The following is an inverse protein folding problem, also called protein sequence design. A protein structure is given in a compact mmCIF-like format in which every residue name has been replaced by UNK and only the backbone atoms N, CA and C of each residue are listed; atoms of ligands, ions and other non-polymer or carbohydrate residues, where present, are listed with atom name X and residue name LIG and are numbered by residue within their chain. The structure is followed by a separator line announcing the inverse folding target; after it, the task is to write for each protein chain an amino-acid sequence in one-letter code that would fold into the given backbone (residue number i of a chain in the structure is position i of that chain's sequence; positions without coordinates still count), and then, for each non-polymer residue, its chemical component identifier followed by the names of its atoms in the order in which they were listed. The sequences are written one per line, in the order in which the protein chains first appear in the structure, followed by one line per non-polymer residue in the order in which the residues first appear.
data_IF_928732165835
#
_entry.id   IF_928732165835
#
_cell.length_a   1.000
_cell.length_b   1.000
_cell.length_c   1.000
_cell.angle_alpha   90.00
_cell.angle_beta   90.00
_cell.angle_gamma   90.00
#
_symmetry.space_group_name_H-M   'P 1'
#
loop_
_entity.id
_entity.type
_entity.pdbx_description
1 polymer ?
#
# COMPACT_ATOMS: atom_id res chain seq x y z
N UNK A 1 0.41 4.84 -5.93
CA UNK A 1 0.65 5.84 -6.82
C UNK A 1 0.37 7.47 -6.53
N UNK A 2 -0.53 7.91 -6.17
CA UNK A 2 -0.46 9.00 -6.14
C UNK A 2 0.41 9.76 -5.00
N UNK A 3 0.25 9.11 -3.85
CA UNK A 3 1.16 9.25 -2.78
C UNK A 3 2.63 9.39 -3.39
N UNK A 4 2.78 8.36 -4.32
CA UNK A 4 4.31 8.64 -4.29
C UNK A 4 4.99 9.80 -5.39
N UNK A 5 3.83 10.60 -5.96
CA UNK A 5 3.92 11.42 -6.70
C UNK A 5 3.50 13.26 -6.25
N UNK A 6 3.44 12.88 -4.83
CA UNK A 6 3.07 14.29 -4.17
C UNK A 6 3.24 14.01 -2.54
N UNK A 7 4.13 14.52 -1.96
CA UNK A 7 4.60 15.12 -0.46
C UNK A 7 2.48 15.48 0.03
N UNK A 8 1.71 16.29 -0.13
CA UNK A 8 0.72 16.49 0.07
C UNK A 8 -0.27 15.47 0.00
N UNK A 9 -0.44 14.71 -0.78
CA UNK A 9 -0.89 13.44 -1.23
C UNK A 9 -0.36 12.01 0.34
N UNK A 10 1.17 12.07 -0.15
CA UNK A 10 1.45 11.44 1.19
C UNK A 10 0.63 11.74 2.59
N UNK A 11 1.12 13.33 3.14
CA UNK A 11 0.98 13.64 4.11
C UNK A 11 -0.44 13.34 4.64
N UNK A 12 -1.52 13.29 4.20
CA UNK A 12 -2.75 13.03 3.93
C UNK A 12 -3.37 11.33 4.37
N UNK A 13 -2.89 10.19 3.36
CA UNK A 13 -2.58 9.75 3.29
C UNK A 13 -2.51 8.49 4.34
N UNK A 14 -1.07 9.00 4.91
CA UNK A 14 -0.17 8.16 5.66
C UNK A 14 -0.58 8.10 7.05
N UNK A 15 -1.82 8.91 7.46
CA UNK A 15 -2.66 9.06 8.17
C UNK A 15 -3.49 7.71 8.59
N UNK A 16 -4.09 8.38 7.34
CA UNK A 16 -5.75 7.59 7.09
C UNK A 16 -5.30 5.92 7.42
N UNK A 17 -3.87 5.52 6.58
CA UNK A 17 -3.66 4.34 6.65
C UNK A 17 -2.90 3.64 8.11
N UNK A 18 -2.31 4.20 8.24
CA UNK A 18 -1.93 3.81 9.63
C UNK A 18 -2.71 3.72 10.93
N UNK A 19 -3.90 4.84 10.86
CA UNK A 19 -4.96 4.06 11.76
C UNK A 19 -5.83 2.78 11.13
N UNK A 20 -5.21 2.38 9.83
CA UNK A 20 -6.13 1.07 10.04
C UNK A 20 -5.36 -0.15 10.49
N UNK A 21 -3.48 0.45 10.91
CA UNK A 21 -2.87 -0.58 11.31
C UNK A 21 -2.86 -0.23 13.11
N UNK A 22 -2.64 0.81 13.82
CA UNK A 22 -2.73 1.13 15.12
C UNK A 22 -3.93 0.78 15.67
N UNK A 23 -4.94 0.96 15.33
CA UNK A 23 -5.90 0.40 16.34
C UNK A 23 -5.82 -0.94 16.17
N UNK A 24 -6.81 -0.98 17.35
CA UNK A 24 -7.02 -2.72 17.68
C UNK A 24 -7.94 -3.28 16.91
N UNK A 25 -7.54 -4.20 16.16
CA UNK A 25 -8.82 -4.65 16.06
C UNK A 25 -10.12 -4.86 15.90
N UNK A 26 -10.29 -5.02 16.87
CA UNK A 26 -11.81 -5.28 17.91
C UNK A 26 -12.41 -3.90 17.73
N UNK A 27 -11.86 -2.34 17.76
CA UNK A 27 -12.33 -1.05 17.68
C UNK A 27 -12.66 -1.41 15.94
N UNK A 28 -12.31 -1.89 14.98
CA UNK A 28 -12.48 -1.79 13.69
C UNK A 28 -13.86 -2.53 13.38
N UNK A 29 -13.63 -3.78 14.02
CA UNK A 29 -14.67 -5.12 13.73
C UNK A 29 -16.24 -4.88 13.85
N UNK A 30 -15.76 -4.15 15.03
CA UNK A 30 -17.55 -3.86 15.63
C UNK A 30 -18.21 -2.78 14.20
N UNK A 31 -18.36 -1.69 14.22
CA UNK A 31 -18.86 -1.31 13.19
C UNK A 31 -18.96 -1.92 11.55
N UNK A 32 -18.16 -2.78 11.08
CA UNK A 32 -18.67 -3.60 10.11
C UNK A 32 -19.28 -4.60 10.33
N UNK A 33 -19.25 -5.14 11.90
CA UNK A 33 -20.32 -6.42 11.97
C UNK A 33 -21.59 -5.75 11.93
N UNK A 34 -22.17 -4.30 12.68
CA UNK A 34 -23.02 -3.71 12.66
C UNK A 34 -23.60 -3.49 11.29
N UNK A 35 -23.19 -3.53 10.30
CA UNK A 35 -23.53 -3.33 8.78
C UNK A 35 -23.66 -4.73 8.29
N UNK A 36 -22.66 -5.79 8.41
CA UNK A 36 -22.73 -6.83 7.18
C UNK A 36 -23.26 -8.06 7.91
N UNK A 37 -23.08 -8.04 9.20
CA UNK A 37 -23.43 -9.08 10.22
C UNK A 37 -22.51 -9.83 10.59
N UNK A 38 -21.95 -10.50 11.58
CA UNK A 38 -21.07 -11.71 11.49
C UNK A 38 -20.92 -12.78 10.38
N UNK A 39 -19.66 -12.89 10.00
CA UNK A 39 -19.52 -13.99 9.09
C UNK A 39 -18.04 -13.61 8.34
N UNK A 40 -17.62 -14.02 6.85
CA UNK A 40 -17.04 -14.27 6.40
C UNK A 40 -16.76 -12.98 5.42
N UNK A 41 -17.84 -12.01 5.21
CA UNK A 41 -17.48 -10.69 4.70
C UNK A 41 -16.84 -9.89 5.44
N UNK A 42 -17.22 -10.12 7.10
CA UNK A 42 -16.87 -9.10 7.56
C UNK A 42 -15.05 -9.12 8.57
N UNK A 43 -15.09 -10.62 8.14
CA UNK A 43 -13.61 -10.62 8.23
C UNK A 43 -12.97 -10.40 6.85
N UNK A 44 -13.13 -11.54 5.93
CA UNK A 44 -12.47 -10.79 4.84
C UNK A 44 -12.48 -8.88 4.65
N UNK A 45 -13.28 -8.11 4.87
CA UNK A 45 -12.72 -6.90 4.78
C UNK A 45 -12.16 -6.22 5.86
N UNK A 46 -12.31 -6.59 7.09
CA UNK A 46 -11.24 -6.55 8.01
C UNK A 46 -9.72 -6.79 8.14
N UNK A 47 -9.60 -7.96 7.59
CA UNK A 47 -7.95 -8.59 6.86
C UNK A 47 -7.64 -7.69 5.59
N UNK A 48 -8.39 -7.20 4.66
CA UNK A 48 -8.11 -6.71 3.76
C UNK A 48 -7.44 -4.88 3.92
N UNK A 49 -8.58 -4.40 4.83
CA UNK A 49 -8.25 -2.90 5.38
C UNK A 49 -7.15 -2.96 6.11
N UNK A 50 -6.94 -4.20 7.01
CA UNK A 50 -5.86 -4.11 7.78
C UNK A 50 -3.95 -4.27 6.83
N UNK A 51 -3.96 -5.02 6.19
CA UNK A 51 -3.28 -5.86 5.63
C UNK A 51 -2.99 -4.98 4.03
N UNK A 52 -3.78 -4.33 3.72
CA UNK A 52 -3.82 -3.20 2.34
C UNK A 52 -2.05 -2.17 2.99
N UNK A 53 -2.27 -1.70 4.11
CA UNK A 53 -1.14 -0.80 4.56
C UNK A 53 0.41 -0.99 4.27
N UNK A 54 0.45 -2.38 4.37
CA UNK A 54 2.10 -2.33 3.90
C UNK A 54 2.24 -2.21 2.58
N UNK A 55 1.06 -2.65 1.27
CA UNK A 55 1.79 -2.55 -0.12
C UNK A 55 1.42 -1.45 -0.14
N UNK A 56 0.26 -0.29 0.25
CA UNK A 56 0.63 1.07 -0.08
C UNK A 56 1.91 1.82 0.43
N UNK A 57 2.22 1.53 1.64
CA UNK A 57 3.82 2.34 2.39
C UNK A 57 5.15 1.48 1.27
N UNK A 58 5.07 0.54 1.01
CA UNK A 58 5.93 -0.17 0.31
C UNK A 58 6.01 0.64 -1.27
N UNK A 59 4.98 0.48 -1.50
CA UNK A 59 5.08 0.85 -2.94
C UNK A 59 5.41 2.19 -3.05
N UNK A 60 5.04 2.95 -2.15
CA UNK A 60 4.83 4.60 -1.84
C UNK A 60 6.74 4.71 -2.30
N UNK A 61 7.08 3.66 -0.78
CA UNK A 61 8.73 4.21 -0.37
C UNK A 61 9.84 3.68 -2.17
N UNK A 62 8.99 2.91 -2.31
CA UNK A 62 10.16 1.68 -3.76
C UNK A 62 9.65 3.11 -5.02
N UNK A 63 8.82 3.52 -5.36
CA UNK A 63 8.83 4.33 -6.10
C UNK A 63 9.38 6.20 -6.06
N UNK A 64 9.70 5.98 -4.33
CA UNK A 64 10.11 7.51 -4.00
C UNK A 64 11.98 7.41 -4.24
N UNK A 65 12.43 6.19 -3.82
CA UNK A 65 13.57 5.75 -3.79
C UNK A 65 14.45 6.04 -5.16
N UNK A 66 13.46 5.62 -6.07
CA UNK A 66 14.08 6.06 -7.60
C UNK A 66 15.02 7.04 -7.90
N UNK A 67 16.08 6.61 -8.05
CA UNK A 67 17.30 7.98 -8.01
C UNK A 67 16.78 9.14 -9.47
N UNK A 68 16.42 10.12 -8.87
CA UNK A 68 16.04 11.73 -10.05
C UNK A 68 17.16 11.91 -11.24
N UNK A 69 18.12 11.52 -10.81
CA UNK A 69 18.91 11.09 -11.92
C UNK A 69 18.69 10.09 -13.40
N UNK A 70 18.05 9.03 -12.87
CA UNK A 70 17.69 8.19 -13.89
C UNK A 70 16.50 8.49 -14.56
N UNK A 71 15.60 9.36 -13.61
CA UNK A 71 14.58 10.06 -14.56
C UNK A 71 14.74 11.02 -15.42
N UNK A 72 15.89 11.47 -15.10
CA UNK A 72 16.49 12.52 -15.81
C UNK A 72 16.93 12.51 -17.00
N UNK A 73 17.52 11.26 -16.93
CA UNK A 73 18.36 10.35 -18.00
C UNK A 73 17.13 10.33 -19.07
N UNK A 74 16.41 9.23 -18.45
CA UNK A 74 15.51 8.72 -19.38
C UNK A 74 14.51 9.49 -19.97
N UNK A 75 14.20 11.30 -19.54
CA UNK A 75 13.90 12.17 -20.36
C UNK A 75 14.82 12.76 -21.11
N UNK A 76 15.55 12.34 -20.84
CA UNK A 76 17.12 13.07 -21.73
C UNK A 76 16.86 12.00 -23.26
N UNK A 77 16.65 11.10 -23.20
CA UNK A 77 16.53 9.74 -23.75
C UNK A 77 15.19 9.75 -24.58
N UNK A 78 14.39 11.30 -24.43
CA UNK A 78 13.33 10.84 -25.00
C UNK A 78 11.82 9.98 -24.55
N UNK A 79 12.13 9.50 -23.58
CA UNK A 79 10.80 8.88 -22.84
C UNK A 79 9.95 9.54 -22.05
N UNK A 80 9.02 9.18 -22.72
CA UNK A 80 7.03 9.84 -22.10
C UNK A 80 7.55 9.28 -20.92
N UNK A 81 6.43 10.32 -20.39
CA UNK A 81 6.02 10.38 -19.00
C UNK A 81 5.52 8.49 -18.79
N UNK A 82 5.02 7.74 -19.44
CA UNK A 82 4.34 6.82 -19.18
C UNK A 82 5.62 5.72 -19.57
N UNK A 83 6.16 5.75 -20.29
CA UNK A 83 7.72 4.76 -20.82
C UNK A 83 8.67 5.57 -19.54
N UNK A 84 8.74 6.15 -18.67
CA UNK A 84 9.94 6.39 -17.86
C UNK A 84 8.89 5.79 -16.31
N UNK A 85 7.80 6.13 -15.96
CA UNK A 85 7.30 5.36 -15.30
C UNK A 85 7.38 3.08 -15.63
N UNK A 86 6.81 2.96 -16.51
CA UNK A 86 6.76 1.81 -16.76
C UNK A 86 8.04 0.96 -16.98
N UNK A 87 9.36 1.63 -17.85
CA UNK A 87 10.17 0.75 -18.08
C UNK A 87 11.07 1.36 -16.83
N UNK A 88 11.42 2.60 -16.05
CA UNK A 88 12.42 2.66 -15.40
C UNK A 88 11.88 2.64 -13.68
N UNK A 89 10.81 3.60 -13.71
CA UNK A 89 10.28 3.68 -12.32
C UNK A 89 10.17 2.23 -11.35
N UNK A 90 8.90 1.61 -12.65
CA UNK A 90 8.35 0.46 -12.18
C UNK A 90 9.59 -0.80 -11.78
N UNK A 91 10.33 -1.13 -13.04
CA UNK A 91 11.45 -2.12 -12.44
C UNK A 91 12.26 -1.58 -11.36
N UNK A 92 12.57 -0.59 -11.40
CA UNK A 92 13.27 -0.02 -10.12
C UNK A 92 12.68 0.04 -8.81
N UNK A 93 11.52 -0.42 -8.65
CA UNK A 93 10.90 -0.29 -7.39
C UNK A 93 10.25 -1.23 -7.02
N UNK A 94 10.15 -2.40 -8.10
CA UNK A 94 9.54 -4.08 -7.58
C UNK A 94 10.78 -4.48 -6.73
N UNK A 95 11.62 -4.60 -6.30
CA UNK A 95 12.29 -5.29 -5.22
C UNK A 95 11.56 -4.65 -3.79
N UNK A 96 10.95 -3.81 -3.91
CA UNK A 96 10.67 -2.70 -2.88
C UNK A 96 9.13 -3.12 -2.57
N UNK A 97 8.43 -3.00 -4.08
CA UNK A 97 7.37 -3.48 -3.82
C UNK A 97 6.87 -4.96 -3.28
N UNK A 98 7.66 -6.01 -3.92
CA UNK A 98 7.62 -7.39 -3.56
C UNK A 98 8.15 -7.58 -2.02
N UNK A 99 8.74 -6.32 -1.52
CA UNK A 99 8.63 -6.68 0.39
C UNK A 99 7.43 -6.40 1.08
N UNK A 100 6.83 -5.06 0.07
CA UNK A 100 5.46 -4.50 0.39
C UNK A 100 4.48 -6.19 0.74
N UNK A 101 4.31 -6.73 -0.44
CA UNK A 101 3.36 -8.09 -0.98
C UNK A 101 3.87 -9.12 0.12
N UNK A 102 4.99 -9.40 0.43
CA UNK A 102 5.29 -10.16 1.41
C UNK A 102 4.60 -9.89 2.66
N UNK A 103 5.04 -8.61 3.40
CA UNK A 103 4.40 -8.01 4.45
C UNK A 103 2.94 -7.99 4.35
N UNK A 104 2.63 -7.75 3.05
CA UNK A 104 0.69 -7.95 3.27
C UNK A 104 0.38 -8.79 3.23
N UNK A 105 0.81 -10.44 2.85
CA UNK A 105 0.39 -11.70 3.16
C UNK A 105 0.08 -12.22 4.14
N UNK A 106 1.59 -11.65 4.86
CA UNK A 106 2.05 -12.06 6.17
C UNK A 106 0.68 -11.43 7.34
N UNK A 107 0.37 -9.82 7.34
CA UNK A 107 -0.55 -9.36 8.17
C UNK A 107 -1.90 -9.79 7.22
N UNK A 108 -2.25 -10.54 6.36
CA UNK A 108 -3.47 -11.11 6.06
C UNK A 108 -3.62 -12.13 7.01
N UNK A 109 -3.04 -13.07 6.65
CA UNK A 109 -2.62 -14.45 7.15
C UNK A 109 -2.64 -14.10 9.13
N UNK A 110 -1.75 -13.23 9.51
CA UNK A 110 -2.33 -13.19 11.04
C UNK A 110 -3.61 -12.44 11.38
N UNK A 111 -4.02 -11.60 10.59
CA UNK A 111 -5.58 -11.10 10.60
C UNK A 111 -6.92 -12.14 10.71
N UNK A 112 -6.77 -12.67 9.81
CA UNK A 112 -7.69 -13.81 9.41
C UNK A 112 -7.52 -14.74 10.47
N UNK A 113 -6.68 -15.45 11.12
CA UNK A 113 -6.79 -16.00 12.19
C UNK A 113 -7.79 -15.44 13.59
N UNK A 114 -7.41 -13.96 13.59
CA UNK A 114 -8.30 -13.46 14.35
C UNK A 114 -9.45 -12.86 14.67
N UNK A 115 -9.43 -12.99 12.97
CA UNK A 115 -11.06 -12.52 12.89
C UNK A 115 -12.06 -14.17 13.10
N UNK A 116 -11.25 -15.44 12.62
CA UNK A 116 -12.06 -16.89 12.78
C UNK A 116 -12.23 -17.35 14.21
#
# INVERSE_FOLDING_TARGET
LMASRSDRVEKIVTPIIDTLQVLPSFCFIIPVVMLFRVGDVTAMIATVAFAVVPAIRYTNHGLRQVPPALIEAAKVSGCTRRQTFLRVQLPLALPEIMLGVNQTILMALAMIIICA
#
